data_IF_899202603998
#
_entry.id   IF_899202603998
#
_cell.length_a   1.000
_cell.length_b   1.000
_cell.length_c   1.000
_cell.angle_alpha   90.00
_cell.angle_beta   90.00
_cell.angle_gamma   90.00
#
_symmetry.space_group_name_H-M   'P 1'
#
loop_
_entity.id
_entity.type
_entity.pdbx_description
1 polymer ?
#
# COMPACT_ATOMS: atom_id res chain seq x y z
N UNK A 1 1.65 -12.38 14.51
CA UNK A 1 1.90 -11.18 13.47
C UNK A 1 0.66 -9.87 14.00
N UNK A 2 -0.08 -10.51 13.78
CA UNK A 2 -1.43 -9.71 14.08
C UNK A 2 -1.43 -8.83 15.24
N UNK A 3 -1.10 -9.93 16.85
CA UNK A 3 -0.79 -8.34 17.55
C UNK A 3 -0.03 -7.38 17.49
N UNK A 4 1.26 -8.26 17.10
CA UNK A 4 2.02 -7.02 16.79
C UNK A 4 1.90 -6.05 15.49
N UNK A 5 1.47 -5.99 15.07
CA UNK A 5 0.78 -5.31 14.31
C UNK A 5 -0.73 -4.06 14.93
N UNK A 6 -1.18 -4.74 15.63
CA UNK A 6 -2.34 -4.14 16.66
C UNK A 6 -1.60 -2.97 17.33
N UNK A 7 -1.28 -3.63 18.09
CA UNK A 7 -0.17 -2.79 19.30
C UNK A 7 0.83 -1.73 18.51
N UNK A 8 1.09 -1.88 17.33
CA UNK A 8 2.26 -1.53 17.03
C UNK A 8 1.70 -0.15 16.19
N UNK A 9 0.08 -0.45 15.95
CA UNK A 9 -0.81 1.02 15.18
C UNK A 9 -0.90 1.66 16.22
N UNK A 10 -0.85 1.40 17.60
CA UNK A 10 -1.21 2.20 18.71
C UNK A 10 -0.67 3.78 18.94
N UNK A 11 0.98 3.66 18.19
CA UNK A 11 1.53 4.36 18.37
C UNK A 11 1.46 5.75 17.35
N UNK A 12 1.56 5.25 16.01
CA UNK A 12 1.10 6.49 14.85
C UNK A 12 -0.10 7.38 15.33
N UNK A 13 -1.55 7.23 15.65
CA UNK A 13 -2.53 8.32 16.07
C UNK A 13 -1.82 9.45 16.86
N UNK A 14 -0.99 9.52 17.68
CA UNK A 14 -0.65 10.39 18.55
C UNK A 14 0.22 11.12 17.77
N UNK A 15 1.92 10.92 16.94
CA UNK A 15 2.17 11.55 16.19
C UNK A 15 1.52 12.29 14.71
N UNK A 16 0.28 11.72 14.55
CA UNK A 16 -0.58 12.09 13.68
C UNK A 16 -1.22 13.33 13.98
N UNK A 17 -2.12 12.86 15.17
CA UNK A 17 -2.84 14.21 15.61
C UNK A 17 -1.75 15.56 16.02
N UNK A 18 -0.81 15.10 16.21
CA UNK A 18 -0.09 16.05 16.56
C UNK A 18 0.43 16.95 15.40
N UNK A 19 0.57 16.17 14.42
CA UNK A 19 1.18 16.73 12.99
C UNK A 19 -0.07 17.56 12.21
N UNK A 20 -1.50 17.17 12.47
CA UNK A 20 -2.62 17.91 12.45
C UNK A 20 -3.27 18.98 12.80
N UNK A 21 -2.97 18.94 14.13
CA UNK A 21 -2.98 20.15 15.16
C UNK A 21 -1.61 21.52 14.76
N UNK A 22 -0.84 21.00 14.40
CA UNK A 22 0.50 22.05 14.09
C UNK A 22 0.34 22.50 12.39
N UNK A 23 -0.13 21.45 11.52
CA UNK A 23 -0.27 21.92 10.46
C UNK A 23 -1.69 21.94 9.71
N UNK A 24 -2.43 21.93 10.15
CA UNK A 24 -4.23 22.47 9.72
C UNK A 24 -4.88 23.36 11.00
N UNK A 25 -3.75 22.97 11.72
CA UNK A 25 -4.62 23.93 13.33
C UNK A 25 -5.42 23.34 14.09
N UNK A 26 -5.79 23.99 15.29
CA UNK A 26 -6.74 23.58 16.51
C UNK A 26 -8.30 23.66 16.38
N UNK A 27 -8.29 24.48 14.73
CA UNK A 27 -9.77 24.27 14.36
C UNK A 27 -9.99 22.31 13.34
N UNK A 28 -9.02 21.97 13.28
CA UNK A 28 -8.89 20.82 12.49
C UNK A 28 -9.59 19.68 12.63
N UNK A 29 -9.64 19.06 14.72
CA UNK A 29 -10.40 18.33 15.33
C UNK A 29 -12.54 18.18 14.92
N UNK A 30 -12.12 19.77 15.90
CA UNK A 30 -13.96 20.09 15.23
C UNK A 30 -14.76 19.92 13.74
N UNK A 31 -13.50 20.31 13.06
CA UNK A 31 -14.10 20.39 11.48
C UNK A 31 -14.30 18.60 10.84
N UNK A 32 -13.39 18.21 11.40
CA UNK A 32 -13.12 16.53 10.85
C UNK A 32 -14.26 15.90 11.61
N UNK A 33 -14.85 16.27 12.68
CA UNK A 33 -15.99 15.56 13.46
C UNK A 33 -16.70 16.20 12.82
N UNK A 34 -17.39 17.05 12.30
CA UNK A 34 -18.38 17.68 12.00
C UNK A 34 -18.66 17.06 10.52
N UNK A 35 -17.46 16.40 9.46
CA UNK A 35 -17.53 16.03 8.67
C UNK A 35 -17.38 14.54 8.35
N UNK A 36 -18.19 14.27 9.44
CA UNK A 36 -18.05 12.52 9.60
C UNK A 36 -18.96 12.18 8.42
N UNK A 37 -18.80 11.32 7.39
CA UNK A 37 -20.12 10.58 6.89
C UNK A 37 -20.06 8.87 6.74
N UNK A 38 -20.97 8.70 6.91
CA UNK A 38 -21.49 7.62 6.43
C UNK A 38 -20.60 6.42 5.61
N UNK A 39 -20.18 6.75 4.50
CA UNK A 39 -19.34 6.82 3.16
C UNK A 39 -17.93 6.62 4.17
N UNK A 40 -17.27 7.75 4.65
CA UNK A 40 -16.14 7.77 5.36
C UNK A 40 -15.78 6.74 6.26
N UNK A 41 -17.35 6.54 6.90
CA UNK A 41 -16.89 5.61 8.03
C UNK A 41 -16.41 4.40 7.42
N UNK A 42 -16.81 4.02 6.04
CA UNK A 42 -16.85 2.56 5.55
C UNK A 42 -15.79 2.67 4.84
N UNK A 43 -15.12 3.60 4.17
CA UNK A 43 -13.81 3.70 3.39
C UNK A 43 -13.13 3.06 4.51
N UNK A 44 -12.99 4.08 5.70
CA UNK A 44 -12.15 3.72 6.98
C UNK A 44 -12.32 2.21 7.40
N UNK A 45 -13.19 1.45 7.45
CA UNK A 45 -13.56 0.12 8.11
C UNK A 45 -12.76 -0.78 6.76
N UNK A 46 -12.77 -0.55 5.43
CA UNK A 46 -12.33 -1.51 4.26
C UNK A 46 -11.09 -1.20 4.38
N UNK A 47 -10.26 0.05 4.69
CA UNK A 47 -9.15 0.31 4.41
C UNK A 47 -8.55 -0.87 5.82
N UNK A 48 -8.73 -0.48 7.13
CA UNK A 48 -8.57 -0.50 8.05
C UNK A 48 -8.81 -2.40 8.05
N UNK A 49 -9.61 -2.56 8.43
CA UNK A 49 -10.31 -4.19 8.38
C UNK A 49 -9.60 -4.96 6.81
N UNK A 50 -10.97 -4.92 5.96
CA UNK A 50 -10.34 -5.52 4.75
C UNK A 50 -8.75 -5.49 4.58
N UNK A 51 -8.84 -4.07 3.59
CA UNK A 51 -7.03 -3.90 2.73
C UNK A 51 -5.96 -4.17 3.86
N UNK A 52 -6.05 -4.06 5.14
CA UNK A 52 -4.82 -3.72 5.89
C UNK A 52 -4.75 -5.66 6.64
N UNK A 53 -5.81 -6.00 7.58
CA UNK A 53 -5.44 -7.61 7.76
C UNK A 53 -5.55 -8.66 6.51
N UNK A 54 -6.17 -7.99 5.60
CA UNK A 54 -6.13 -9.26 4.15
C UNK A 54 -4.58 -8.54 3.78
N UNK A 55 -4.64 -7.59 3.53
CA UNK A 55 -2.75 -7.63 3.14
C UNK A 55 -1.96 -8.11 3.82
N UNK A 56 -1.18 -7.86 5.09
CA UNK A 56 -0.72 -7.80 5.75
C UNK A 56 -0.98 -9.64 6.44
N UNK A 57 -2.22 -10.36 6.26
CA UNK A 57 -2.48 -11.62 6.83
C UNK A 57 -2.15 -12.34 4.96
N UNK A 58 -2.08 -11.83 3.86
CA UNK A 58 -1.36 -12.52 2.86
C UNK A 58 -0.23 -12.70 2.86
N UNK A 59 0.81 -11.45 3.08
CA UNK A 59 2.22 -11.36 2.82
C UNK A 59 2.39 -12.07 4.11
N UNK A 60 1.74 -11.97 5.21
CA UNK A 60 2.74 -13.11 6.51
C UNK A 60 2.55 -14.12 5.90
N UNK A 61 1.43 -14.86 5.31
CA UNK A 61 1.13 -16.18 4.67
C UNK A 61 2.09 -16.86 3.29
N UNK A 62 2.69 -15.63 2.65
CA UNK A 62 3.32 -15.72 1.87
C UNK A 62 4.78 -16.02 2.33
N UNK A 63 5.32 -15.01 3.20
CA UNK A 63 6.85 -14.69 4.03
C UNK A 63 6.95 -16.59 4.69
N UNK A 64 5.89 -17.42 5.24
CA UNK A 64 5.85 -18.74 5.49
C UNK A 64 6.25 -19.60 5.45
N UNK A 65 5.99 -19.44 3.74
CA UNK A 65 5.99 -20.74 2.94
C UNK A 65 7.24 -20.24 1.46
N UNK A 66 7.60 -18.82 1.39
CA UNK A 66 8.59 -18.26 0.63
C UNK A 66 9.52 -17.81 0.98
N UNK A 67 10.85 -17.87 0.42
CA UNK A 67 11.92 -16.75 1.03
C UNK A 67 11.76 -15.01 1.03
N UNK A 68 12.00 -14.49 2.14
CA UNK A 68 11.89 -13.54 1.78
C UNK A 68 12.25 -12.37 0.62
N UNK A 69 13.21 -12.72 0.15
CA UNK A 69 13.71 -12.25 -1.36
C UNK A 69 13.43 -12.48 -2.44
N UNK A 70 12.13 -13.79 -1.89
CA UNK A 70 11.24 -13.69 -3.25
C UNK A 70 9.98 -12.71 -3.05
N UNK A 71 9.35 -12.41 -2.13
CA UNK A 71 8.39 -11.96 -1.96
C UNK A 71 8.01 -10.62 -1.94
N UNK A 72 9.53 -9.88 -1.24
CA UNK A 72 9.79 -8.25 -1.20
C UNK A 72 9.62 -7.71 -2.52
N UNK A 73 10.07 -8.42 -3.51
CA UNK A 73 9.83 -7.58 -5.01
C UNK A 73 8.49 -7.29 -5.22
N UNK A 74 7.33 -8.78 -5.21
CA UNK A 74 6.50 -7.78 -5.49
C UNK A 74 5.39 -6.73 -4.61
N UNK A 75 6.27 -6.32 -4.25
CA UNK A 75 5.58 -4.64 -3.01
C UNK A 75 5.77 -3.59 -4.51
N UNK A 76 6.92 -3.85 -5.61
CA UNK A 76 6.87 -2.95 -6.06
C UNK A 76 5.80 -3.14 -7.56
N UNK A 77 4.58 -4.18 -7.63
CA UNK A 77 3.56 -4.19 -8.08
C UNK A 77 2.24 -3.61 -7.46
N UNK A 78 2.33 -2.71 -6.49
CA UNK A 78 1.61 -1.79 -6.14
C UNK A 78 1.01 -0.75 -6.95
N UNK A 79 1.71 -0.03 -6.92
CA UNK A 79 1.50 1.18 -8.02
C UNK A 79 0.63 0.65 -9.59
N UNK A 80 1.54 -0.28 -10.19
CA UNK A 80 0.48 -0.89 -11.31
C UNK A 80 -0.74 -1.49 -10.59
N UNK A 81 -1.27 -1.92 -9.98
CA UNK A 81 -2.72 -2.79 -9.43
C UNK A 81 -3.16 -1.63 -8.57
N UNK A 82 -2.43 -0.49 -8.18
CA UNK A 82 -3.21 0.53 -7.79
C UNK A 82 -4.00 1.43 -8.79
N UNK A 83 -3.61 1.93 -9.68
CA UNK A 83 -3.62 3.16 -10.44
C UNK A 83 -4.40 2.01 -11.73
N UNK A 84 -4.39 0.45 -11.77
CA UNK A 84 -5.16 0.20 -12.82
C UNK A 84 -6.55 -0.59 -11.76
N UNK A 85 -6.46 -0.33 -10.47
CA UNK A 85 -7.79 -0.68 -10.11
C UNK A 85 -8.44 0.64 -9.53
N UNK A 86 -7.69 1.52 -9.52
CA UNK A 86 -8.58 3.09 -9.89
C UNK A 86 -9.13 3.39 -11.12
N UNK A 87 -8.25 3.05 -12.01
CA UNK A 87 -8.98 3.48 -13.29
C UNK A 87 -9.86 2.58 -13.70
N UNK A 88 -10.39 1.08 -12.90
CA UNK A 88 -11.17 0.10 -13.52
C UNK A 88 -12.61 0.36 -12.82
N UNK A 89 -12.59 0.79 -11.38
CA UNK A 89 -13.67 0.81 -10.30
C UNK A 89 -13.72 2.16 -10.25
N UNK A 90 -13.33 3.07 -10.10
CA UNK A 90 -13.28 4.59 -9.51
C UNK A 90 -13.37 5.35 -10.81
N UNK A 91 -13.28 5.00 -11.71
CA UNK A 91 -13.13 5.45 -13.52
C UNK A 91 -12.56 6.73 -13.53
N UNK A 92 -11.31 6.46 -12.67
CA UNK A 92 -10.52 7.49 -12.80
C UNK A 92 -9.54 7.99 -13.86
N UNK A 93 -8.73 9.32 -14.50
CA UNK A 93 -8.20 9.49 -15.64
C UNK A 93 -6.93 9.41 -15.63
N UNK A 94 -6.16 8.54 -16.26
CA UNK A 94 -5.13 7.66 -15.89
C UNK A 94 -4.22 8.60 -16.88
N UNK A 95 -3.66 9.37 -15.99
CA UNK A 95 -2.40 10.18 -16.77
C UNK A 95 -1.03 9.24 -17.54
N UNK A 96 -0.68 10.07 -18.86
CA UNK A 96 0.29 9.25 -19.69
C UNK A 96 1.75 9.08 -18.18
N UNK A 97 1.63 10.02 -17.22
CA UNK A 97 3.00 9.94 -16.65
C UNK A 97 2.95 8.76 -15.44
N UNK A 98 1.42 8.67 -15.08
CA UNK A 98 1.52 7.39 -14.19
C UNK A 98 1.46 6.39 -14.70
N UNK A 99 0.93 6.35 -15.84
CA UNK A 99 1.31 4.68 -16.95
C UNK A 99 2.96 4.59 -17.24
N UNK A 100 3.67 6.07 -17.81
CA UNK A 100 5.34 5.59 -17.64
C UNK A 100 5.76 4.95 -16.34
N UNK A 101 5.45 5.79 -15.45
CA UNK A 101 5.93 5.51 -14.43
C UNK A 101 5.72 3.91 -13.86
N UNK A 102 4.36 3.38 -14.03
CA UNK A 102 4.02 1.66 -13.47
C UNK A 102 5.00 1.14 -14.66
N UNK A 103 5.06 1.46 -15.45
CA UNK A 103 5.96 0.50 -16.66
C UNK A 103 7.13 0.31 -16.40
N UNK A 104 7.73 1.37 -16.02
CA UNK A 104 8.88 1.23 -15.38
C UNK A 104 9.35 0.43 -13.93
N UNK A 105 8.21 0.89 -13.09
CA UNK A 105 8.72 -0.14 -12.08
C UNK A 105 8.19 -1.30 -11.95
N UNK A 106 6.95 -1.84 -12.85
CA UNK A 106 7.13 -2.68 -13.76
C UNK A 106 8.29 -3.54 -14.37
N UNK A 107 9.00 -2.91 -14.99
CA UNK A 107 10.08 -3.03 -16.03
C UNK A 107 10.85 -3.60 -14.60
N UNK A 108 11.57 -2.60 -13.66
CA UNK A 108 12.31 -3.09 -12.48
C UNK A 108 11.75 -4.53 -11.66
N UNK A 109 10.38 -4.59 -11.78
CA UNK A 109 10.02 -5.79 -10.83
C UNK A 109 10.34 -7.17 -11.72
N UNK A 110 10.24 -6.91 -12.99
CA UNK A 110 10.79 -8.19 -13.96
C UNK A 110 12.23 -7.92 -14.26
N UNK A 111 12.67 -6.91 -14.03
CA UNK A 111 14.22 -7.25 -13.97
C UNK A 111 14.90 -7.76 -12.43
N UNK A 112 14.16 -7.73 -11.31
CA UNK A 112 14.71 -8.19 -9.86
C UNK A 112 14.29 -9.73 -9.71
N UNK A 113 12.78 -10.14 -10.49
CA UNK A 113 12.42 -11.46 -10.40
C UNK A 113 13.27 -12.97 -11.37
N UNK A 114 13.71 -11.88 -12.81
CA UNK A 114 14.14 -13.08 -13.57
C UNK A 114 15.76 -12.91 -13.83
N UNK A 115 16.26 -11.68 -13.35
CA UNK A 115 17.67 -11.32 -13.51
C UNK A 115 18.69 -12.10 -13.02
N UNK A 116 18.52 -12.52 -11.53
CA UNK A 116 19.39 -13.99 -11.42
C UNK A 116 19.36 -15.14 -12.54
N UNK A 117 18.30 -15.43 -12.97
CA UNK A 117 17.93 -16.85 -13.70
C UNK A 117 18.87 -16.33 -14.80
N UNK A 118 17.97 -15.18 -15.48
CA UNK A 118 18.91 -14.49 -16.58
C UNK A 118 20.96 -14.80 -16.86
N UNK A 119 21.07 -13.93 -15.93
CA UNK A 119 22.61 -14.25 -15.40
C UNK A 119 23.29 -15.22 -15.42
N UNK A 120 22.39 -16.33 -15.06
CA UNK A 120 23.08 -17.95 -14.93
C UNK A 120 23.04 -18.46 -16.05
N UNK A 121 21.95 -18.07 -16.82
CA UNK A 121 22.15 -18.78 -18.44
C UNK A 121 23.23 -18.25 -19.67
N UNK A 122 23.53 -16.63 -19.04
CA UNK A 122 24.33 -15.87 -19.72
C UNK A 122 25.88 -16.28 -19.84
N UNK A 123 26.00 -17.39 -18.83
CA UNK A 123 27.23 -17.44 -17.55
C UNK A 123 27.19 -19.20 -18.72
N UNK A 124 26.56 -19.94 -18.72
CA UNK A 124 26.55 -21.22 -19.10
C UNK A 124 26.83 -21.00 -20.93
#
# INVERSE_FOLDING_TARGET
>A
MLGFICWSALVPPIPLLMASLLLEGPGALPAALEAITWRGIGSLAFMSYAATIFGFGVWAWLLSRYPASQVSPFALFVPVAGIGSAALLLGEHVTVVEVIGSVLVFAGLMANVFGPRLRAKLKA
#
